data_IF_968574657470
#
_entry.id   IF_968574657470
#
_cell.length_a   1.000
_cell.length_b   1.000
_cell.length_c   1.000
_cell.angle_alpha   90.00
_cell.angle_beta   90.00
_cell.angle_gamma   90.00
#
_symmetry.space_group_name_H-M   'P 1'
#
loop_
_entity.id
_entity.type
_entity.pdbx_description
1 polymer ?
#
# COMPACT_ATOMS: atom_id res chain seq x y z
N UNK A 1 18.68 -25.36 -14.88
CA UNK A 1 18.11 -24.26 -15.93
C UNK A 1 16.52 -23.60 -15.29
N UNK A 2 15.49 -24.66 -15.57
CA UNK A 2 13.83 -24.56 -15.00
C UNK A 2 13.88 -24.14 -13.45
N UNK A 3 15.26 -24.57 -12.57
CA UNK A 3 14.54 -23.97 -11.27
C UNK A 3 15.26 -22.53 -10.80
N UNK A 4 16.09 -21.71 -12.14
CA UNK A 4 16.08 -20.71 -12.11
C UNK A 4 14.71 -19.64 -12.71
N UNK A 5 13.83 -20.30 -13.42
CA UNK A 5 13.00 -19.77 -14.32
C UNK A 5 12.19 -19.13 -13.14
N UNK A 6 11.71 -20.33 -12.41
CA UNK A 6 11.07 -20.17 -11.25
C UNK A 6 11.31 -19.68 -10.35
N UNK A 7 12.26 -19.69 -9.74
CA UNK A 7 13.02 -18.86 -9.07
C UNK A 7 12.72 -17.18 -9.06
N UNK A 8 12.69 -16.74 -10.32
CA UNK A 8 12.78 -15.51 -10.94
C UNK A 8 11.34 -15.00 -11.08
N UNK A 9 10.25 -15.86 -11.40
CA UNK A 9 9.11 -15.97 -11.63
C UNK A 9 8.10 -15.29 -10.17
N UNK A 10 8.73 -15.89 -8.62
CA UNK A 10 8.53 -16.26 -7.49
C UNK A 10 9.28 -14.75 -7.24
N UNK A 11 10.28 -14.14 -7.43
CA UNK A 11 10.99 -13.30 -6.68
C UNK A 11 10.28 -11.90 -7.51
N UNK A 12 9.34 -12.11 -8.74
CA UNK A 12 8.74 -10.85 -9.45
C UNK A 12 7.63 -10.68 -8.48
N UNK A 13 6.81 -11.60 -8.55
CA UNK A 13 5.38 -11.65 -7.50
C UNK A 13 5.56 -11.10 -6.61
N UNK A 14 7.00 -11.66 -5.83
CA UNK A 14 7.76 -10.58 -4.16
C UNK A 14 7.48 -9.63 -4.35
N UNK A 15 8.58 -9.09 -5.16
CA UNK A 15 8.78 -7.72 -5.47
C UNK A 15 7.48 -6.70 -6.16
N UNK A 16 7.24 -7.45 -6.74
CA UNK A 16 5.38 -6.80 -7.19
C UNK A 16 4.74 -5.76 -6.06
N UNK A 17 4.38 -7.54 -4.86
CA UNK A 17 3.50 -7.07 -3.72
C UNK A 17 4.78 -5.98 -2.94
N UNK A 18 5.17 -6.39 -2.90
CA UNK A 18 6.52 -5.00 -2.11
C UNK A 18 6.16 -3.44 -2.61
N UNK A 19 6.58 -3.78 -3.80
CA UNK A 19 6.10 -2.30 -4.54
C UNK A 19 5.05 -1.70 -4.65
N UNK A 20 3.47 -2.75 -4.54
CA UNK A 20 2.28 -2.07 -4.34
C UNK A 20 2.13 -1.66 -2.82
N UNK A 21 2.46 -2.92 -1.69
CA UNK A 21 2.80 -1.96 -0.62
C UNK A 21 2.96 -1.00 -0.45
N UNK A 22 4.60 -0.55 -0.81
CA UNK A 22 4.97 0.50 -0.90
C UNK A 22 4.19 1.58 -1.47
N UNK A 23 3.33 1.63 -2.33
CA UNK A 23 2.76 2.46 -3.12
C UNK A 23 1.29 2.92 -2.39
N UNK A 24 0.87 2.25 -1.83
CA UNK A 24 -0.35 2.31 -0.75
C UNK A 24 0.33 2.82 0.27
N UNK A 25 1.22 2.72 0.62
CA UNK A 25 2.14 3.25 1.84
C UNK A 25 2.34 5.10 1.75
N UNK A 26 2.15 5.10 0.96
CA UNK A 26 2.45 6.44 0.11
C UNK A 26 1.48 7.39 -0.34
N UNK A 27 0.38 6.30 -0.78
CA UNK A 27 -1.21 7.18 -0.85
C UNK A 27 -1.51 7.34 0.65
N UNK A 28 -1.26 7.01 1.44
CA UNK A 28 -1.97 6.59 2.52
C UNK A 28 -1.25 7.75 3.60
N UNK A 29 -0.11 8.03 3.02
CA UNK A 29 0.46 9.07 3.83
C UNK A 29 0.26 10.68 3.06
N UNK A 30 0.23 10.40 2.03
CA UNK A 30 -0.83 11.44 1.03
C UNK A 30 -2.06 12.16 1.31
N UNK A 31 -3.04 10.73 1.65
CA UNK A 31 -4.64 11.47 2.09
C UNK A 31 -4.01 12.06 3.77
N UNK A 32 -3.53 11.58 4.51
CA UNK A 32 -3.05 12.34 5.96
C UNK A 32 -2.67 13.32 5.76
N UNK A 33 -1.67 13.82 4.64
CA UNK A 33 -1.27 15.20 4.81
C UNK A 33 -2.09 15.71 4.37
N UNK A 34 -2.94 16.12 3.36
CA UNK A 34 -4.30 16.47 2.61
C UNK A 34 -5.12 16.73 3.69
N UNK A 35 -5.74 15.54 4.65
CA UNK A 35 -6.33 15.58 5.81
C UNK A 35 -6.24 16.74 6.35
N UNK A 36 -4.81 17.14 6.89
CA UNK A 36 -4.11 17.87 7.67
C UNK A 36 -4.33 19.75 7.31
N UNK A 37 -4.20 19.53 5.72
CA UNK A 37 -4.60 21.04 5.20
C UNK A 37 -6.01 20.87 4.83
N UNK A 38 -7.36 20.16 4.84
CA UNK A 38 -8.55 20.12 4.70
C UNK A 38 -9.00 20.60 5.74
N UNK A 39 -9.86 22.58 5.44
CA UNK A 39 -11.00 22.76 6.69
C UNK A 39 -12.51 22.07 6.97
N UNK A 40 -12.81 21.66 5.46
CA UNK A 40 -14.20 20.98 5.85
C UNK A 40 -14.12 19.80 6.91
N UNK A 41 -14.29 19.68 8.15
CA UNK A 41 -14.21 18.20 8.94
C UNK A 41 -14.93 17.07 8.39
N UNK A 42 -15.82 17.44 7.43
CA UNK A 42 -16.45 16.07 7.00
C UNK A 42 -15.26 15.26 5.91
N UNK A 43 -15.21 16.04 4.95
CA UNK A 43 -14.00 15.74 3.66
C UNK A 43 -12.31 15.32 5.00
N UNK A 44 -12.04 16.31 5.68
CA UNK A 44 -10.92 15.44 6.78
C UNK A 44 -11.36 13.85 6.91
N UNK A 45 -12.13 13.75 7.61
CA UNK A 45 -12.49 12.59 8.24
C UNK A 45 -12.77 11.64 6.87
N UNK A 46 -12.82 11.86 5.58
CA UNK A 46 -13.35 10.90 4.26
C UNK A 46 -11.82 10.45 4.19
N UNK A 47 -10.77 11.99 3.74
CA UNK A 47 -9.41 11.38 3.79
C UNK A 47 -8.70 10.74 4.90
N UNK A 48 -8.82 10.80 5.72
CA UNK A 48 -8.39 9.62 7.07
C UNK A 48 -8.99 8.26 6.50
N UNK A 49 -9.96 8.45 6.36
CA UNK A 49 -10.68 6.89 6.50
C UNK A 49 -9.62 6.48 5.37
N UNK A 50 -9.96 6.93 4.34
CA UNK A 50 -8.91 6.54 2.96
C UNK A 50 -7.60 6.30 3.21
N UNK A 51 -6.63 7.22 3.96
CA UNK A 51 -5.50 6.73 4.54
C UNK A 51 -5.54 5.11 5.00
N UNK A 52 -6.73 5.54 6.08
CA UNK A 52 -6.63 3.72 6.87
C UNK A 52 -6.79 2.67 5.31
N UNK A 53 -7.26 2.67 5.13
CA UNK A 53 -8.06 1.94 4.37
C UNK A 53 -6.80 1.39 3.36
N UNK A 54 -5.53 2.08 2.86
CA UNK A 54 -4.31 2.31 1.90
C UNK A 54 -3.51 1.74 2.86
N UNK A 55 -3.34 1.82 4.24
CA UNK A 55 -2.68 1.08 5.07
C UNK A 55 -2.93 -0.13 5.14
N UNK A 56 -4.60 -0.56 5.33
CA UNK A 56 -4.91 -2.29 5.64
C UNK A 56 -4.36 -2.66 4.28
N UNK A 57 -4.72 -1.92 3.21
CA UNK A 57 -4.27 -2.95 1.63
C UNK A 57 -2.91 -3.06 2.25
N UNK A 58 -1.92 -2.71 2.42
CA UNK A 58 -0.56 -2.36 2.16
C UNK A 58 0.05 -3.37 3.55
N UNK A 59 -0.85 -3.71 4.55
CA UNK A 59 -0.73 -4.67 5.58
C UNK A 59 -1.16 -5.40 4.89
N UNK A 60 -2.18 -5.80 4.30
CA UNK A 60 -2.54 -7.37 3.50
C UNK A 60 -1.51 -7.70 2.49
N UNK A 61 -1.02 -7.07 1.86
CA UNK A 61 0.04 -7.53 1.25
C UNK A 61 1.30 -8.13 2.30
N UNK A 62 1.64 -7.53 3.00
CA UNK A 62 2.65 -7.92 3.90
C UNK A 62 2.36 -9.10 4.71
N UNK A 63 1.00 -9.33 4.70
CA UNK A 63 0.73 -10.71 5.47
C UNK A 63 0.62 -11.74 4.76
N UNK A 64 0.53 -11.66 3.51
CA UNK A 64 0.34 -12.57 2.81
C UNK A 64 1.85 -13.33 1.90
N UNK A 65 2.66 -12.12 2.20
CA UNK A 65 4.30 -12.41 1.76
C UNK A 65 4.80 -13.22 2.91
N UNK A 66 4.40 -13.49 4.35
CA UNK A 66 4.60 -13.87 5.26
C UNK A 66 4.45 -15.97 5.29
#
# INVERSE_FOLDING_TARGET
MQEDASRSAVTFVENSARMRATHYREEAARFCSMAELEPLPSLRRHLRALAREYDKMAANLDVKRG
#
